data_IF_954788162673
#
_entry.id   IF_954788162673
#
_cell.length_a   1.000
_cell.length_b   1.000
_cell.length_c   1.000
_cell.angle_alpha   90.00
_cell.angle_beta   90.00
_cell.angle_gamma   90.00
#
_symmetry.space_group_name_H-M   'P 1'
#
loop_
_entity.id
_entity.type
_entity.pdbx_description
1 polymer ?
#
# COMPACT_ATOMS: atom_id res chain seq x y z
N UNK A 1 22.85 -7.32 -10.11
CA UNK A 1 22.05 -8.64 -10.13
C UNK A 1 22.09 -8.91 -11.70
N UNK A 2 21.77 -10.17 -12.03
CA UNK A 2 21.69 -10.54 -13.31
C UNK A 2 20.87 -10.36 -13.78
N UNK A 3 20.43 -10.12 -15.41
CA UNK A 3 19.51 -10.00 -16.15
C UNK A 3 18.28 -9.45 -15.67
N UNK A 4 17.79 -7.87 -15.47
CA UNK A 4 17.17 -7.70 -15.06
C UNK A 4 15.73 -8.28 -16.25
N UNK A 5 15.48 -8.82 -16.48
CA UNK A 5 14.08 -9.39 -18.02
C UNK A 5 12.54 -9.34 -16.57
N UNK A 6 12.14 -8.57 -17.07
CA UNK A 6 10.40 -9.21 -16.60
C UNK A 6 9.90 -10.24 -17.63
N UNK A 7 9.71 -11.46 -16.62
CA UNK A 7 9.56 -12.41 -17.11
C UNK A 7 8.25 -12.89 -16.52
N UNK A 8 7.49 -14.30 -16.86
CA UNK A 8 6.03 -14.82 -16.08
C UNK A 8 6.56 -14.87 -15.00
N UNK A 9 7.71 -15.52 -14.09
CA UNK A 9 8.11 -15.78 -12.64
C UNK A 9 7.77 -14.09 -12.11
N UNK A 10 8.11 -13.12 -12.95
CA UNK A 10 8.30 -11.73 -12.08
C UNK A 10 6.87 -11.14 -12.15
N UNK A 11 6.08 -11.59 -13.01
CA UNK A 11 4.64 -11.01 -13.03
C UNK A 11 3.59 -12.06 -11.91
N UNK A 12 4.20 -13.15 -12.07
CA UNK A 12 3.12 -13.85 -10.61
C UNK A 12 3.84 -13.17 -9.36
N UNK A 13 5.10 -13.10 -9.18
CA UNK A 13 5.64 -12.38 -8.13
C UNK A 13 5.00 -11.40 -7.66
N UNK A 14 4.55 -10.22 -8.52
CA UNK A 14 4.21 -9.22 -8.73
C UNK A 14 2.94 -8.91 -8.46
N UNK A 15 1.91 -10.16 -8.85
CA UNK A 15 0.73 -10.13 -8.63
C UNK A 15 0.60 -10.63 -7.30
N UNK A 16 1.39 -11.24 -6.84
CA UNK A 16 1.03 -11.81 -5.41
C UNK A 16 1.84 -10.82 -4.13
N UNK A 17 2.87 -9.50 -4.62
CA UNK A 17 2.79 -8.87 -4.07
C UNK A 17 1.76 -7.60 -3.54
N UNK A 18 0.84 -7.80 -4.77
CA UNK A 18 0.45 -6.31 -5.26
C UNK A 18 -1.15 -6.61 -3.98
N UNK A 19 -1.53 -8.43 -4.04
CA UNK A 19 -2.54 -8.55 -3.84
C UNK A 19 -2.36 -8.54 -2.04
N UNK A 20 -1.28 -9.59 -1.37
CA UNK A 20 -0.63 -9.31 -0.13
C UNK A 20 -0.38 -8.16 0.79
N UNK A 21 -0.25 -7.31 -0.22
CA UNK A 21 -0.05 -5.52 0.20
C UNK A 21 -1.23 -5.09 0.43
N UNK A 22 -2.10 -5.29 -0.50
CA UNK A 22 -3.38 -4.86 -0.04
C UNK A 22 -4.23 -5.67 1.02
N UNK A 23 -4.04 -6.95 0.72
CA UNK A 23 -4.65 -7.47 1.87
C UNK A 23 -3.95 -7.39 3.77
N UNK A 24 -2.81 -7.17 3.45
CA UNK A 24 -2.36 -6.84 4.71
C UNK A 24 -2.37 -4.83 4.89
N UNK A 25 -2.86 -4.26 4.19
CA UNK A 25 -2.90 -3.31 4.43
C UNK A 25 -4.30 -3.05 5.18
N UNK A 26 -5.35 -3.86 4.48
CA UNK A 26 -6.52 -3.83 4.96
C UNK A 26 -6.61 -4.55 6.52
N UNK A 27 -5.87 -5.41 6.53
CA UNK A 27 -5.81 -6.20 8.24
C UNK A 27 -5.16 -5.19 8.89
N UNK A 28 -4.30 -4.48 8.77
CA UNK A 28 -3.96 -3.24 9.54
C UNK A 28 -4.93 -2.55 10.16
N UNK A 29 -6.05 -1.82 9.36
CA UNK A 29 -6.66 -1.22 9.93
C UNK A 29 -7.71 -2.12 10.69
N UNK A 30 -8.35 -3.44 10.25
CA UNK A 30 -8.70 -3.77 11.06
C UNK A 30 -8.63 -4.78 12.52
N UNK A 31 -7.07 -5.00 12.50
CA UNK A 31 -6.44 -5.66 13.75
C UNK A 31 -6.47 -4.49 14.36
N UNK A 32 -6.05 -3.36 14.36
CA UNK A 32 -5.85 -2.19 15.19
C UNK A 32 -7.27 -1.92 15.41
N UNK A 33 -8.23 -1.69 14.71
CA UNK A 33 -9.54 -0.99 15.02
C UNK A 33 -10.47 -1.94 16.08
N UNK A 34 -9.92 -3.47 15.63
CA UNK A 34 -10.39 -4.65 16.78
C UNK A 34 -9.86 -4.54 18.41
N UNK A 35 -8.23 -4.27 17.98
CA UNK A 35 -7.41 -3.91 19.31
C UNK A 35 -8.11 -2.76 20.11
N UNK A 36 -8.55 -1.96 19.80
CA UNK A 36 -9.09 -0.56 20.36
C UNK A 36 -10.64 -0.96 20.50
N UNK A 37 -11.26 -1.93 20.63
CA UNK A 37 -12.51 -2.30 20.85
C UNK A 37 -13.51 -1.85 19.90
N UNK A 38 -12.84 -1.61 18.31
CA UNK A 38 -14.20 -1.25 17.90
C UNK A 38 -14.46 -2.99 16.95
N UNK A 39 -15.73 -2.90 16.53
CA UNK A 39 -15.89 -4.40 15.86
C UNK A 39 -15.95 -3.88 14.37
N UNK A 40 -15.11 -4.17 13.73
CA UNK A 40 -14.43 -3.99 12.41
C UNK A 40 -15.22 -5.42 11.30
N UNK A 41 -15.44 -5.03 10.49
CA UNK A 41 -15.24 -5.87 8.65
C UNK A 41 -14.35 -5.25 8.05
N UNK A 42 -13.80 -6.40 7.23
CA UNK A 42 -13.07 -6.51 6.25
C UNK A 42 -13.03 -6.84 4.57
N UNK A 43 -12.86 -6.09 3.90
CA UNK A 43 -12.82 -7.19 2.59
C UNK A 43 -11.43 -6.66 1.83
N UNK A 44 -10.90 -7.10 0.76
CA UNK A 44 -9.80 -7.13 -0.03
C UNK A 44 -9.71 -5.52 -0.44
N UNK A 45 -10.33 -4.70 -0.21
CA UNK A 45 -10.19 -3.05 -0.37
C UNK A 45 -10.68 -2.17 0.33
N UNK A 46 -10.84 -2.14 1.91
CA UNK A 46 -11.79 -1.70 2.60
C UNK A 46 -11.72 -2.41 4.24
N UNK A 47 -11.72 -1.58 4.88
CA UNK A 47 -11.97 -1.91 6.41
C UNK A 47 -12.82 -1.17 7.27
N UNK A 48 -14.06 -1.31 7.70
CA UNK A 48 -14.36 -0.45 8.77
C UNK A 48 -15.81 -1.03 9.88
N UNK A 49 -15.69 0.14 10.74
CA UNK A 49 -16.17 -0.08 11.86
C UNK A 49 -17.81 -0.76 11.16
N UNK A 50 -18.47 -2.37 12.13
CA UNK A 50 -19.51 -2.81 11.98
C UNK A 50 -20.71 -1.78 11.90
N UNK A 51 -21.06 -1.31 12.86
CA UNK A 51 -21.87 0.42 12.93
C UNK A 51 -21.49 1.23 13.00
N UNK A 52 -20.71 1.31 11.75
CA UNK A 52 -20.12 2.24 10.68
C UNK A 52 -19.94 3.59 11.12
N UNK A 53 -19.51 3.40 12.99
CA UNK A 53 -19.23 4.52 13.57
C UNK A 53 -17.72 4.02 14.67
N UNK A 54 -16.72 4.95 14.63
CA UNK A 54 -15.60 4.36 15.40
C UNK A 54 -15.96 5.19 16.81
N UNK A 55 -15.92 4.23 18.00
CA UNK A 55 -16.29 4.80 19.37
C UNK A 55 -15.79 5.77 19.90
N UNK A 56 -14.69 6.72 19.18
CA UNK A 56 -14.04 8.35 19.27
C UNK A 56 -13.07 8.49 18.07
N UNK A 57 -12.55 9.95 17.96
CA UNK A 57 -12.04 10.09 16.89
C UNK A 57 -10.85 9.90 17.26
N UNK A 58 -9.96 9.35 18.23
CA UNK A 58 -8.82 8.86 18.69
C UNK A 58 -8.61 7.61 18.26
N UNK A 59 -9.49 6.99 18.46
CA UNK A 59 -9.20 5.68 17.92
C UNK A 59 -9.50 5.44 16.02
N UNK A 60 -10.80 6.63 15.65
CA UNK A 60 -10.56 6.90 14.29
C UNK A 60 -9.22 7.29 13.58
N UNK A 61 -8.30 7.97 14.21
CA UNK A 61 -7.05 8.29 13.77
C UNK A 61 -6.28 7.43 13.87
N UNK A 62 -6.03 6.75 14.89
CA UNK A 62 -4.61 4.96 15.17
C UNK A 62 -5.36 4.66 13.83
N UNK A 63 -6.85 4.13 13.89
CA UNK A 63 -6.63 2.94 12.60
C UNK A 63 -6.54 3.45 11.78
N UNK A 64 -6.80 4.87 11.30
CA UNK A 64 -6.49 5.47 9.90
C UNK A 64 -5.63 5.52 9.57
N UNK A 65 -4.46 5.99 10.07
CA UNK A 65 -3.05 5.63 9.76
C UNK A 65 -2.35 4.04 10.01
N UNK A 66 -2.42 3.60 10.70
CA UNK A 66 -2.16 2.42 10.97
C UNK A 66 -1.47 1.61 9.32
N UNK A 67 -2.21 1.40 8.50
CA UNK A 67 -2.22 0.58 7.89
C UNK A 67 -1.20 1.64 6.93
N UNK A 68 -1.32 3.10 6.31
CA UNK A 68 -0.24 3.32 5.63
C UNK A 68 1.15 3.32 6.43
N UNK A 69 0.99 3.45 7.58
CA UNK A 69 2.53 2.78 8.08
C UNK A 69 3.04 1.49 8.12
N UNK A 70 2.12 0.53 8.02
CA UNK A 70 2.28 -0.75 7.48
C UNK A 70 2.78 -0.66 6.35
N UNK A 71 2.09 -0.24 5.22
CA UNK A 71 2.88 -0.27 4.03
C UNK A 71 4.02 0.11 4.09
N UNK A 72 4.52 1.60 4.81
CA UNK A 72 5.31 1.93 4.66
C UNK A 72 6.82 1.09 5.03
N UNK A 73 6.60 0.16 6.14
CA UNK A 73 7.47 -0.52 7.27
C UNK A 73 7.20 -1.90 6.05
N UNK A 74 6.62 -2.61 4.98
CA UNK A 74 6.70 -3.36 4.49
C UNK A 74 7.62 -3.35 3.17
N UNK A 75 7.57 -1.64 2.74
CA UNK A 75 9.03 -1.20 1.82
C UNK A 75 10.04 -0.91 2.18
N UNK A 76 10.21 -0.82 3.61
CA UNK A 76 11.36 -0.91 4.35
C UNK A 76 12.16 -2.00 4.57
N UNK A 77 11.32 -3.38 4.98
CA UNK A 77 11.56 -4.54 5.03
C UNK A 77 12.11 -5.16 3.77
N UNK A 78 11.04 -4.92 3.05
CA UNK A 78 11.18 -5.22 1.50
C UNK A 78 12.81 -4.76 0.96
N UNK A 79 12.99 -3.42 0.92
CA UNK A 79 14.09 -2.94 0.56
C UNK A 79 15.57 -3.93 1.00
N UNK A 80 15.64 -3.70 2.44
CA UNK A 80 16.46 -4.81 3.08
C UNK A 80 16.43 -6.00 2.75
N UNK A 81 15.40 -7.32 2.27
CA UNK A 81 15.05 -8.12 2.00
C UNK A 81 15.85 -8.47 0.47
N UNK A 82 15.45 -7.56 -0.50
CA UNK A 82 15.88 -7.47 -1.73
C UNK A 82 17.41 -7.18 -2.11
N UNK A 83 17.91 -5.76 -1.27
CA UNK A 83 19.18 -5.96 -1.04
C UNK A 83 19.99 -7.01 -0.56
N UNK A 84 19.69 -7.53 0.68
CA UNK A 84 20.50 -8.48 0.94
C UNK A 84 20.47 -9.73 -0.17
N UNK A 85 19.06 -10.43 -0.81
CA UNK A 85 18.81 -11.46 -1.86
C UNK A 85 19.41 -11.03 -3.16
N UNK A 86 19.79 -9.88 -3.14
CA UNK A 86 19.89 -9.64 -4.82
C UNK A 86 19.20 -10.51 -5.61
N UNK A 87 17.70 -10.71 -4.95
CA UNK A 87 16.68 -11.59 -6.16
C UNK A 87 15.75 -10.48 -6.91
N UNK A 88 15.28 -10.06 -7.90
CA UNK A 88 14.85 -9.55 -8.75
C UNK A 88 13.41 -9.60 -8.22
N UNK A 89 12.63 -10.71 -7.67
CA UNK A 89 11.53 -11.29 -7.99
C UNK A 89 10.77 -10.64 -6.23
N UNK A 90 11.63 -10.27 -5.11
CA UNK A 90 11.27 -9.56 -3.81
C UNK A 90 11.49 -7.69 -4.79
N UNK A 91 11.63 -7.45 -6.06
CA UNK A 91 11.50 -6.10 -6.11
C UNK A 91 9.80 -5.42 -6.24
N UNK A 92 9.09 -6.12 -6.57
CA UNK A 92 7.79 -5.80 -6.49
C UNK A 92 7.04 -5.57 -5.03
N UNK A 93 7.62 -6.08 -3.83
CA UNK A 93 6.89 -5.98 -2.85
C UNK A 93 7.70 -4.58 -1.63
N UNK A 94 9.03 -4.09 -2.19
CA UNK A 94 9.43 -2.72 -2.37
C UNK A 94 9.14 -2.07 -3.08
N UNK A 95 8.28 -1.87 -4.28
CA UNK A 95 7.91 -0.94 -5.06
C UNK A 95 6.66 -1.10 -5.16
N UNK A 96 5.89 -1.58 -4.96
CA UNK A 96 3.99 -1.66 -4.83
C UNK A 96 3.69 -0.63 -3.83
N UNK A 97 4.15 -0.31 -2.45
CA UNK A 97 4.36 0.43 -1.64
C UNK A 97 4.00 1.59 -1.99
N UNK A 98 4.67 1.94 -3.07
CA UNK A 98 4.92 3.56 -3.29
C UNK A 98 3.96 3.65 -4.27
N UNK A 99 3.53 2.61 -5.49
CA UNK A 99 2.35 2.84 -6.33
C UNK A 99 0.73 3.23 -5.51
N UNK A 100 0.83 2.08 -4.20
CA UNK A 100 -0.73 2.11 -3.70
C UNK A 100 -0.67 3.82 -2.81
N UNK A 101 0.31 3.93 -2.39
CA UNK A 101 0.30 5.31 -1.87
C UNK A 101 0.37 6.61 -2.50
N UNK A 102 1.22 6.62 -3.63
CA UNK A 102 0.95 7.49 -4.85
C UNK A 102 -0.85 7.57 -5.22
N UNK A 103 -1.43 6.60 -5.63
CA UNK A 103 -2.85 6.30 -6.13
C UNK A 103 -3.80 6.74 -5.04
N UNK A 104 -3.63 6.91 -3.77
CA UNK A 104 -3.83 7.03 -2.14
C UNK A 104 -4.21 8.41 -2.19
N UNK A 105 -2.74 8.87 -2.49
CA UNK A 105 -2.24 10.40 -2.73
C UNK A 105 -3.50 11.15 -3.72
N UNK A 106 -3.42 10.39 -4.70
CA UNK A 106 -4.25 11.25 -5.89
C UNK A 106 -6.13 11.08 -5.84
N UNK A 107 -6.35 9.83 -4.99
CA UNK A 107 -7.31 9.63 -4.99
C UNK A 107 -8.26 10.64 -3.64
N UNK A 108 -7.50 11.46 -2.97
CA UNK A 108 -7.98 12.92 -2.09
C UNK A 108 -8.77 13.62 -2.79
N UNK A 109 -7.98 13.54 -4.26
CA UNK A 109 -9.01 14.75 -5.25
C UNK A 109 -10.52 14.64 -5.11
N UNK A 110 -10.88 13.07 -4.63
CA UNK A 110 -12.30 12.48 -5.17
C UNK A 110 -13.04 12.49 -3.85
N UNK A 111 -12.16 12.82 -2.63
CA UNK A 111 -12.12 12.36 -1.61
C UNK A 111 -11.37 12.37 -0.33
N UNK A 112 -11.18 12.41 1.02
CA UNK A 112 -9.97 12.09 2.14
C UNK A 112 -10.13 10.77 2.12
N UNK A 113 -9.25 10.09 2.01
CA UNK A 113 -8.39 8.36 2.22
C UNK A 113 -7.86 8.81 3.38
N UNK A 114 -6.92 7.68 3.48
CA UNK A 114 -6.16 7.29 5.18
C UNK A 114 -5.56 8.39 5.85
N UNK A 115 -4.50 8.86 4.47
CA UNK A 115 -3.37 9.98 4.65
C UNK A 115 -4.33 11.36 5.08
N UNK A 116 -5.26 11.53 3.88
CA UNK A 116 -5.91 12.80 3.65
C UNK A 116 -6.71 12.95 4.93
N UNK A 117 -7.79 11.58 5.80
CA UNK A 117 -8.59 12.17 6.90
C UNK A 117 -7.61 12.34 8.41
N UNK A 118 -6.60 11.70 7.87
CA UNK A 118 -5.14 11.67 9.37
C UNK A 118 -4.94 13.07 9.35
N UNK A 119 -4.43 13.65 8.38
CA UNK A 119 -3.74 14.90 7.76
C UNK A 119 -4.61 16.08 8.04
N UNK A 120 -5.91 16.17 7.63
CA UNK A 120 -6.90 17.04 8.04
C UNK A 120 -7.67 17.47 9.76
N UNK A 121 -7.74 16.25 10.14
CA UNK A 121 -7.81 15.52 11.72
C UNK A 121 -6.70 16.32 12.88
N UNK A 122 -5.75 16.43 12.21
CA UNK A 122 -4.63 17.40 12.82
C UNK A 122 -4.20 18.53 12.38
N UNK A 123 -4.61 18.98 11.10
CA UNK A 123 -4.68 20.64 10.75
C UNK A 123 -3.39 20.21 9.76
N UNK A 124 -2.64 19.25 8.84
CA UNK A 124 -1.83 19.43 8.34
C UNK A 124 -2.13 19.07 7.41
N UNK A 125 -3.32 19.33 6.62
CA UNK A 125 -3.80 19.10 5.23
C UNK A 125 -4.29 18.20 4.64
N UNK A 126 -4.88 18.10 3.51
CA UNK A 126 -5.19 16.93 2.95
C UNK A 126 -4.45 16.13 2.53
N UNK A 127 -2.76 16.92 1.47
CA UNK A 127 -2.24 15.65 0.83
C UNK A 127 -0.72 15.51 1.80
N UNK A 128 -0.57 16.39 2.92
CA UNK A 128 0.95 16.63 3.39
C UNK A 128 1.51 14.93 3.62
N UNK A 129 0.09 14.16 4.74
CA UNK A 129 0.72 12.95 4.66
C UNK A 129 1.17 12.08 3.24
N UNK A 130 0.25 11.72 2.53
CA UNK A 130 0.65 11.72 1.29
C UNK A 130 1.51 11.66 0.22
N UNK A 131 2.09 12.79 0.66
CA UNK A 131 3.02 13.27 -0.08
C UNK A 131 4.32 12.94 0.34
N UNK A 132 4.44 12.95 2.04
CA UNK A 132 5.83 12.60 3.13
C UNK A 132 5.83 10.94 2.91
N UNK A 133 4.52 10.44 2.81
CA UNK A 133 4.73 8.77 2.54
C UNK A 133 5.38 8.38 1.52
N UNK A 134 4.60 9.16 -0.33
CA UNK A 134 4.92 8.87 -1.46
C UNK A 134 6.12 9.34 -1.89
N UNK A 135 6.75 10.00 -0.70
CA UNK A 135 8.09 10.81 -1.18
C UNK A 135 9.34 9.82 -0.99
N UNK A 136 9.11 9.58 0.58
CA UNK A 136 9.88 8.45 0.92
C UNK A 136 9.98 7.26 0.59
N UNK A 137 8.61 6.73 0.18
CA UNK A 137 8.82 5.50 -1.13
C UNK A 137 9.49 5.49 -2.06
N UNK A 138 9.40 6.55 -2.87
CA UNK A 138 10.03 6.78 -3.86
C UNK A 138 11.62 6.81 -3.38
N UNK A 139 11.92 7.41 -3.09
CA UNK A 139 13.26 7.94 -2.28
C UNK A 139 14.44 6.31 -2.20
N UNK A 140 13.78 5.59 -1.88
CA UNK A 140 14.06 4.09 -1.22
C UNK A 140 13.55 3.05 -2.43
N UNK A 141 13.14 3.58 -3.51
CA UNK A 141 12.69 3.09 -5.09
C UNK A 141 14.12 3.59 -5.50
N UNK A 142 14.11 4.74 -5.56
CA UNK A 142 15.55 5.43 -6.46
C UNK A 142 16.86 4.80 -6.02
N UNK A 143 17.34 4.96 -4.37
CA UNK A 143 18.26 4.48 -3.85
C UNK A 143 18.48 2.85 -4.65
N UNK A 144 17.79 2.08 -4.17
CA UNK A 144 17.06 0.52 -4.40
C UNK A 144 17.98 0.51 -6.19
N UNK A 145 17.10 1.23 -6.94
CA UNK A 145 17.56 1.11 -8.37
C UNK A 145 18.35 1.77 -8.81
N UNK A 146 19.39 2.69 -8.69
CA UNK A 146 20.61 3.38 -8.55
C UNK A 146 21.63 2.49 -8.44
N UNK A 147 21.93 1.26 -6.56
CA UNK A 147 22.46 0.67 -6.33
C UNK A 147 22.75 -0.45 -6.78
N UNK A 148 21.58 -1.20 -7.37
CA UNK A 148 21.40 -2.03 -7.94
C UNK A 148 21.34 -2.40 -9.68
N UNK A 149 21.68 -1.16 -9.85
CA UNK A 149 21.95 -0.83 -11.11
C UNK A 149 20.27 -1.36 -12.25
N UNK A 150 18.98 -1.15 -11.84
CA UNK A 150 18.13 -1.15 -12.02
C UNK A 150 17.61 -0.47 -13.34
N UNK A 151 17.09 -0.33 -14.62
CA UNK A 151 16.84 0.63 -15.78
C UNK A 151 15.58 1.14 -15.22
N UNK A 152 15.70 2.57 -16.03
CA UNK A 152 14.28 3.73 -15.46
C UNK A 152 13.21 2.51 -16.22
N UNK A 153 13.43 2.43 -18.02
CA UNK A 153 12.35 1.10 -18.44
C UNK A 153 12.11 0.09 -17.50
N UNK A 154 12.72 -0.87 -16.94
CA UNK A 154 12.64 -1.86 -15.88
C UNK A 154 11.35 -1.29 -15.41
N UNK A 155 11.83 -0.15 -14.07
CA UNK A 155 10.49 0.77 -13.47
C UNK A 155 9.45 1.11 -13.60
N UNK A 156 9.53 1.54 -14.97
CA UNK A 156 8.10 1.73 -15.78
C UNK A 156 7.18 0.93 -15.71
N UNK A 157 7.58 -0.03 -16.20
CA UNK A 157 7.37 -1.41 -16.76
C UNK A 157 6.49 -1.81 -15.56
N UNK A 158 7.21 -2.10 -14.22
CA UNK A 158 7.01 -2.52 -12.78
C UNK A 158 5.69 -1.57 -12.39
N UNK A 159 5.79 -0.20 -12.66
CA UNK A 159 4.61 0.99 -11.96
C UNK A 159 3.64 0.25 -13.06
N UNK A 160 3.55 0.25 -14.44
CA UNK A 160 2.32 -0.60 -14.98
C UNK A 160 1.60 -1.42 -14.75
N UNK A 161 2.62 -2.34 -14.22
CA UNK A 161 2.26 -3.69 -14.08
C UNK A 161 1.56 -3.53 -12.68
N UNK A 162 2.10 -3.17 -11.76
CA UNK A 162 1.26 -2.41 -10.46
C UNK A 162 0.07 -2.13 -10.73
N UNK A 163 0.21 -1.30 -11.13
CA UNK A 163 -0.89 -0.16 -11.53
C UNK A 163 -2.10 -1.02 -12.28
N UNK A 164 -1.84 -1.60 -13.03
CA UNK A 164 -2.88 -2.76 -13.57
C UNK A 164 -3.73 -3.55 -12.54
N UNK A 165 -2.63 -4.15 -11.60
CA UNK A 165 -3.01 -5.15 -10.91
C UNK A 165 -3.63 -4.66 -9.69
N UNK A 166 -3.65 -3.31 -9.26
CA UNK A 166 -3.91 -2.66 -8.54
C UNK A 166 -5.48 -2.42 -8.70
N UNK A 167 -6.05 -1.59 -9.91
CA UNK A 167 -7.49 -1.63 -10.31
C UNK A 167 -8.26 -3.01 -10.85
N UNK A 168 -7.29 -4.10 -10.95
CA UNK A 168 -7.81 -5.53 -11.14
C UNK A 168 -8.48 -5.36 -9.58
N UNK A 169 -7.84 -5.41 -8.38
CA UNK A 169 -7.90 -5.80 -7.37
C UNK A 169 -9.35 -4.82 -6.65
N UNK A 170 -9.33 -3.70 -7.11
CA UNK A 170 -10.40 -2.75 -6.65
C UNK A 170 -11.42 -3.12 -7.56
N UNK A 171 -11.21 -3.50 -8.40
CA UNK A 171 -12.88 -3.99 -9.31
C UNK A 171 -13.25 -5.10 -9.09
N UNK A 172 -12.52 -6.22 -8.57
CA UNK A 172 -13.36 -7.71 -8.35
C UNK A 172 -13.34 -7.21 -7.02
N UNK A 173 -13.17 -6.41 -5.76
CA UNK A 173 -13.75 -6.06 -4.52
C UNK A 173 -14.65 -5.26 -4.89
N UNK A 174 -15.08 -4.56 -5.42
CA UNK A 174 -16.47 -3.58 -5.76
C UNK A 174 -17.40 -3.98 -6.30
N UNK A 175 -17.07 -5.05 -7.69
CA UNK A 175 -18.31 -5.84 -7.93
C UNK A 175 -18.44 -6.98 -7.28
N UNK A 176 -17.42 -7.90 -6.63
CA UNK A 176 -18.21 -8.96 -6.09
C UNK A 176 -18.51 -9.15 -4.70
N UNK A 177 -18.05 -7.90 -3.81
CA UNK A 177 -18.12 -7.19 -2.64
C UNK A 177 -18.15 -8.07 -1.65
N UNK A 178 -16.63 -8.90 -2.12
CA UNK A 178 -15.87 -9.54 -1.60
C UNK A 178 -15.59 -9.14 0.33
N UNK A 179 -16.09 -9.91 0.99
CA UNK A 179 -16.35 -9.73 2.55
C UNK A 179 -14.92 -11.06 2.84
N UNK A 180 -14.09 -10.49 3.58
CA UNK A 180 -13.22 -11.56 4.21
C UNK A 180 -13.13 -11.80 5.58
N UNK A 181 -13.72 -10.66 6.78
CA UNK A 181 -14.03 -10.80 8.35
C UNK A 181 -15.26 -10.10 8.19
N UNK A 182 -16.47 -10.34 8.96
CA UNK A 182 -17.48 -9.25 9.27
C UNK A 182 -19.20 -9.77 8.86
#
# INVERSE_FOLDING_TARGET
>A
MKSQKINLIYIVFLFIAVLLSCFFHEFAHWITGELLGNKMSMSLNGASPISGKYINDWNANIITISAPIFTVLQAVIFYFIADKTKNINSYPFLFFPFVYRFFAGLANMFGPNDEGRFGLSFGLGLYTISILFSSFLLFLILRFSIRNKISLKFNLITFFLCSISLLLIVFMDQYFKIKIIG
#
